data_IF_898129661362
#
_entry.id   IF_898129661362
#
_cell.length_a   1.000
_cell.length_b   1.000
_cell.length_c   1.000
_cell.angle_alpha   90.00
_cell.angle_beta   90.00
_cell.angle_gamma   90.00
#
_symmetry.space_group_name_H-M   'P 1'
#
loop_
_entity.id
_entity.type
_entity.pdbx_description
1 polymer ?
#
# COMPACT_ATOMS: atom_id res chain seq x y z
N UNK A 1 1.03 -21.35 -6.24
CA UNK A 1 0.05 -21.40 -5.11
C UNK A 1 0.91 -21.00 -4.53
N UNK A 2 0.90 -19.49 -3.82
CA UNK A 2 2.16 -18.75 -3.50
C UNK A 2 1.26 -18.44 -2.05
N UNK A 3 2.21 -19.52 -1.05
CA UNK A 3 2.02 -19.62 0.14
C UNK A 3 2.16 -18.72 1.23
N UNK A 4 0.68 -17.97 1.65
CA UNK A 4 0.93 -16.48 2.57
C UNK A 4 1.68 -16.77 3.43
N UNK A 5 2.99 -16.17 4.54
CA UNK A 5 3.26 -15.97 5.17
C UNK A 5 2.14 -16.78 6.35
N UNK A 6 2.50 -17.37 7.57
CA UNK A 6 1.21 -17.67 8.67
C UNK A 6 1.51 -16.82 9.65
N UNK A 7 2.19 -15.91 9.38
CA UNK A 7 2.13 -15.10 10.54
C UNK A 7 2.32 -13.20 10.08
N UNK A 8 1.34 -12.36 9.98
CA UNK A 8 1.59 -11.15 10.06
C UNK A 8 2.66 -10.52 10.60
N UNK A 9 3.40 -9.95 10.19
CA UNK A 9 4.61 -9.51 10.94
C UNK A 9 3.76 -8.55 12.15
N UNK A 10 4.80 -8.16 13.45
CA UNK A 10 4.10 -8.06 14.67
C UNK A 10 4.09 -6.14 14.01
N UNK A 11 3.39 -5.68 14.08
CA UNK A 11 3.25 -3.87 14.04
C UNK A 11 4.14 -3.12 14.99
N UNK A 12 5.17 -2.46 14.64
CA UNK A 12 5.90 -1.65 15.69
C UNK A 12 4.82 -0.39 16.13
N UNK A 13 5.11 -0.26 17.39
CA UNK A 13 4.74 0.94 17.54
C UNK A 13 5.33 2.60 16.89
N UNK A 14 4.29 3.41 16.95
CA UNK A 14 2.62 3.71 17.46
C UNK A 14 1.66 3.23 17.31
N UNK A 15 2.04 2.28 16.15
CA UNK A 15 0.84 1.90 15.23
C UNK A 15 -0.50 1.22 15.92
N UNK A 16 -0.31 0.39 16.41
CA UNK A 16 -1.19 -0.99 17.57
C UNK A 16 -1.72 0.13 18.03
N UNK A 17 -1.38 0.96 19.08
CA UNK A 17 -2.02 1.97 19.85
C UNK A 17 -2.71 2.85 18.91
N UNK A 18 -2.35 3.59 18.06
CA UNK A 18 -3.21 4.60 17.36
C UNK A 18 -4.44 4.16 16.52
N UNK A 19 -3.90 3.30 15.64
CA UNK A 19 -5.06 2.26 15.31
C UNK A 19 -6.21 1.70 15.93
N UNK A 20 -5.94 1.19 17.72
CA UNK A 20 -7.06 0.87 18.30
C UNK A 20 -7.56 2.32 19.02
N UNK A 21 -7.08 3.30 18.83
CA UNK A 21 -7.65 4.85 19.95
C UNK A 21 -8.49 5.41 18.39
N UNK A 22 -8.10 5.03 17.14
CA UNK A 22 -8.89 5.81 15.98
C UNK A 22 -9.66 4.76 15.90
N UNK A 23 -9.87 3.83 15.60
CA UNK A 23 -11.26 2.86 16.13
C UNK A 23 -12.29 2.91 17.05
N UNK A 24 -11.87 3.34 18.18
CA UNK A 24 -13.01 3.86 19.33
C UNK A 24 -13.19 5.31 19.14
N UNK A 25 -12.77 6.47 18.34
CA UNK A 25 -13.20 7.25 18.09
C UNK A 25 -14.21 7.18 17.25
N UNK A 26 -14.37 6.51 15.79
CA UNK A 26 -15.59 6.25 15.07
C UNK A 26 -16.29 5.51 15.30
N UNK A 27 -17.64 6.60 15.17
CA UNK A 27 -18.74 5.96 15.61
C UNK A 27 -19.86 5.33 14.40
N UNK A 28 -19.01 4.87 13.54
CA UNK A 28 -19.53 4.22 12.46
C UNK A 28 -18.61 3.69 11.36
N UNK A 29 -18.61 2.48 10.87
CA UNK A 29 -17.73 1.83 10.11
C UNK A 29 -17.00 2.31 9.28
N UNK A 30 -16.23 2.22 8.87
CA UNK A 30 -15.29 3.45 7.62
C UNK A 30 -14.40 2.10 7.61
N UNK A 31 -14.29 1.35 6.28
CA UNK A 31 -13.29 0.48 5.44
C UNK A 31 -12.15 1.67 4.41
N UNK A 32 -11.34 1.49 4.67
CA UNK A 32 -10.52 2.31 3.92
C UNK A 32 -9.42 1.54 2.95
N UNK A 33 -8.93 1.82 1.67
CA UNK A 33 -8.38 0.85 0.43
C UNK A 33 -7.10 1.54 0.26
N UNK A 34 -6.09 0.86 1.52
CA UNK A 34 -4.79 1.26 1.58
C UNK A 34 -3.60 1.34 0.62
N UNK A 35 -2.45 2.08 0.16
CA UNK A 35 -1.49 1.55 -0.37
C UNK A 35 -0.41 2.29 0.57
N UNK A 36 1.19 2.39 -0.65
CA UNK A 36 2.35 2.29 0.55
C UNK A 36 2.74 1.79 1.08
N UNK A 37 3.83 2.91 1.76
CA UNK A 37 4.77 2.52 2.86
C UNK A 37 3.74 1.52 4.38
N UNK A 38 3.09 1.86 4.97
CA UNK A 38 2.35 1.41 6.08
C UNK A 38 1.74 -0.17 5.53
N UNK A 39 1.09 0.12 3.84
CA UNK A 39 0.55 -1.54 3.82
C UNK A 39 1.75 -2.43 3.68
N UNK A 40 3.33 -2.28 2.94
CA UNK A 40 4.26 -2.95 2.92
C UNK A 40 4.97 -3.58 4.22
N UNK A 41 5.11 -2.29 5.70
CA UNK A 41 5.40 -2.63 6.46
C UNK A 41 4.59 -3.69 6.99
N UNK A 42 3.15 -3.55 7.37
CA UNK A 42 2.40 -4.30 7.47
C UNK A 42 1.87 -5.60 7.56
N UNK A 43 2.32 -6.08 6.20
CA UNK A 43 1.81 -7.38 5.81
C UNK A 43 3.42 -8.00 4.87
N UNK A 44 4.26 -6.85 4.80
CA UNK A 44 4.93 -7.98 4.29
C UNK A 44 6.79 -7.41 5.18
N UNK A 45 6.64 -6.86 6.44
CA UNK A 45 7.38 -6.59 7.16
C UNK A 45 8.48 -5.55 6.84
N UNK A 46 8.46 -4.39 5.72
CA UNK A 46 9.23 -3.50 4.85
C UNK A 46 9.69 -2.67 6.35
N UNK A 47 11.23 -2.89 6.29
CA UNK A 47 12.23 -2.62 7.66
C UNK A 47 12.29 -0.67 7.82
N UNK A 48 11.84 0.06 6.91
CA UNK A 48 11.43 1.03 6.99
C UNK A 48 10.61 2.09 7.62
N UNK A 49 10.89 2.72 8.51
CA UNK A 49 9.46 3.31 8.74
C UNK A 49 8.60 4.30 8.32
N UNK A 50 6.98 4.02 8.41
CA UNK A 50 6.11 5.16 7.90
C UNK A 50 5.74 6.15 8.77
N UNK A 51 5.30 7.61 8.52
CA UNK A 51 4.63 8.42 8.98
C UNK A 51 3.52 8.13 8.61
N UNK A 52 2.91 7.23 7.71
CA UNK A 52 1.29 7.48 7.79
C UNK A 52 0.64 6.54 6.93
N UNK A 53 -0.28 6.52 6.54
CA UNK A 53 -1.09 5.33 6.60
C UNK A 53 -2.12 6.22 5.11
N UNK A 54 -1.49 6.10 3.70
CA UNK A 54 -1.98 6.19 2.95
C UNK A 54 -3.02 5.12 2.31
N UNK A 55 -4.22 6.52 2.09
CA UNK A 55 -5.51 5.56 1.45
C UNK A 55 -6.00 6.28 0.41
N UNK A 56 -6.55 5.36 -0.73
CA UNK A 56 -6.95 6.10 -1.79
C UNK A 56 -8.80 6.68 -1.97
N UNK A 57 -9.09 5.82 -1.22
CA UNK A 57 -11.04 5.84 -1.25
C UNK A 57 -11.19 5.50 0.31
N UNK A 58 -12.41 5.85 0.78
CA UNK A 58 -13.21 4.72 1.61
C UNK A 58 -14.39 4.58 1.65
N UNK A 59 -15.06 3.80 2.62
CA UNK A 59 -16.29 3.27 2.13
C UNK A 59 -16.94 3.27 3.59
N UNK A 60 -18.49 4.20 3.94
CA UNK A 60 -18.79 4.97 2.81
C UNK A 60 -18.23 6.53 2.07
N UNK A 61 -18.11 6.89 1.59
CA UNK A 61 -17.13 7.59 1.17
C UNK A 61 -17.00 8.82 1.80
N UNK A 62 -18.02 9.55 2.19
CA UNK A 62 -18.63 10.41 4.03
C UNK A 62 -17.40 10.01 4.77
N UNK A 63 -17.25 8.39 4.75
CA UNK A 63 -15.99 7.91 6.52
C UNK A 63 -14.48 8.87 5.63
N UNK A 64 -14.63 9.17 4.70
CA UNK A 64 -12.94 9.89 4.09
C UNK A 64 -12.90 11.14 4.68
N UNK A 65 -14.02 12.05 4.89
CA UNK A 65 -14.09 13.14 5.58
C UNK A 65 -14.28 13.00 7.17
N UNK A 66 -14.55 11.93 8.02
CA UNK A 66 -14.51 11.52 9.47
C UNK A 66 -13.15 11.08 9.67
N UNK A 67 -12.53 9.74 8.79
CA UNK A 67 -11.04 9.91 9.22
C UNK A 67 -10.35 11.46 9.11
N UNK A 68 -10.46 11.97 8.23
CA UNK A 68 -9.30 13.17 8.03
C UNK A 68 -9.49 14.53 9.04
N UNK A 69 -10.80 14.22 10.09
CA UNK A 69 -11.09 14.99 10.95
C UNK A 69 -10.54 14.83 12.42
N UNK A 70 -10.44 13.13 12.63
CA UNK A 70 -9.83 12.53 13.59
C UNK A 70 -8.71 12.29 13.22
N UNK A 71 -8.12 11.63 12.26
CA UNK A 71 -6.71 11.18 12.29
C UNK A 71 -5.65 11.60 11.20
N UNK A 72 -6.55 12.62 10.72
CA UNK A 72 -5.55 13.29 9.78
C UNK A 72 -3.98 13.75 9.84
N UNK A 73 -3.44 15.10 9.17
CA UNK A 73 -2.20 15.60 10.06
C UNK A 73 -2.77 16.59 10.51
N UNK A 74 -1.98 16.68 11.81
CA UNK A 74 -2.53 18.10 12.05
C UNK A 74 -3.53 17.67 13.62
N UNK A 75 -4.00 16.78 12.87
CA UNK A 75 -4.91 16.12 14.44
C UNK A 75 -4.61 15.82 15.92
N UNK A 76 -5.13 16.25 16.75
CA UNK A 76 -4.76 15.11 18.41
C UNK A 76 -3.92 14.47 18.44
N UNK A 77 -4.93 13.42 17.39
CA UNK A 77 -4.27 12.11 17.40
C UNK A 77 -3.26 11.71 16.66
N UNK A 78 -3.22 12.12 15.77
CA UNK A 78 -1.68 12.39 14.88
C UNK A 78 -0.98 13.32 15.47
N UNK A 79 -0.89 14.26 16.42
CA UNK A 79 0.07 14.60 17.30
C UNK A 79 0.33 14.18 18.47
N UNK A 80 -0.24 12.83 19.15
CA UNK A 80 -0.28 11.85 20.45
C UNK A 80 0.81 11.05 20.12
N UNK A 81 0.56 10.35 18.72
CA UNK A 81 1.37 9.12 18.05
C UNK A 81 2.68 9.49 16.76
N UNK A 82 2.21 10.55 16.34
CA UNK A 82 3.41 11.53 14.99
C UNK A 82 3.06 10.49 14.13
N UNK A 83 2.24 9.52 13.55
CA UNK A 83 1.43 9.27 12.56
C UNK A 83 0.65 9.66 12.36
N UNK A 84 -0.15 9.62 11.08
CA UNK A 84 -1.36 9.88 10.61
C UNK A 84 -2.30 8.86 9.27
N UNK A 85 -3.30 9.64 9.09
CA UNK A 85 -4.00 8.88 8.17
C UNK A 85 -4.23 9.95 7.17
N UNK A 86 -3.95 9.44 5.45
CA UNK A 86 -3.08 10.50 4.64
C UNK A 86 -4.54 9.81 3.63
N UNK A 87 -5.11 10.91 2.49
CA UNK A 87 -6.26 10.68 1.38
C UNK A 87 -5.04 11.05 0.71
N UNK A 88 -4.60 10.23 -0.21
CA UNK A 88 -4.13 10.32 -1.96
C UNK A 88 -5.26 10.53 -2.46
N UNK A 89 -5.10 12.13 -3.11
CA UNK A 89 -6.37 12.23 -4.12
C UNK A 89 -5.87 12.17 -5.46
N UNK A 90 -4.40 12.10 -5.56
CA UNK A 90 -3.78 11.30 -7.16
C UNK A 90 -2.88 10.04 -7.41
N UNK A 91 -3.78 9.18 -7.32
CA UNK A 91 -3.03 7.41 -7.07
C UNK A 91 -3.01 6.95 -8.88
N UNK A 92 -2.30 6.52 -9.31
CA UNK A 92 -2.36 5.95 -10.81
C UNK A 92 -2.05 4.09 -10.26
N UNK A 93 -3.23 3.71 -10.31
CA UNK A 93 -3.69 2.52 -9.92
C UNK A 93 -4.30 1.65 -10.67
N UNK A 94 -3.37 0.01 -11.15
CA UNK A 94 -4.47 -0.66 -11.64
C UNK A 94 -6.19 -0.81 -12.05
N UNK A 95 -6.45 -1.26 -12.73
CA UNK A 95 -8.09 -0.93 -13.09
C UNK A 95 -8.91 -1.72 -12.06
N UNK A 96 -8.49 -2.99 -12.00
CA UNK A 96 -9.19 -4.34 -11.43
C UNK A 96 -8.82 -4.19 -9.76
N UNK A 97 -7.69 -3.10 -9.32
CA UNK A 97 -7.54 -3.24 -8.35
C UNK A 97 -8.00 -3.66 -6.86
N UNK A 98 -9.25 -3.25 -6.81
CA UNK A 98 -10.46 -3.43 -5.92
C UNK A 98 -10.84 -5.08 -5.68
N UNK A 99 -10.75 -5.43 -6.88
CA UNK A 99 -10.89 -6.49 -6.69
C UNK A 99 -9.90 -8.18 -6.27
N UNK A 100 -8.56 -7.45 -5.91
CA UNK A 100 -7.78 -8.06 -4.92
C UNK A 100 -7.05 -7.85 -3.69
N UNK A 101 -8.16 -6.73 -3.51
CA UNK A 101 -7.45 -6.16 -2.01
C UNK A 101 -7.74 -7.51 -0.65
N UNK A 102 -6.92 -7.05 -0.27
CA UNK A 102 -6.38 -8.18 1.17
C UNK A 102 -7.02 -7.16 2.26
N UNK A 103 -8.00 -7.57 3.46
CA UNK A 103 -7.45 -6.86 4.69
C UNK A 103 -6.68 -7.29 5.86
N UNK A 104 -6.62 -6.20 5.92
CA UNK A 104 -5.22 -5.95 6.93
C UNK A 104 -5.85 -6.24 8.42
N UNK A 105 -5.53 -6.94 9.26
CA UNK A 105 -5.92 -7.09 10.35
C UNK A 105 -7.61 -7.85 10.78
N UNK A 106 -7.95 -8.75 9.96
CA UNK A 106 -9.26 -9.07 10.14
C UNK A 106 -9.61 -9.23 11.13
N UNK A 107 -10.76 -8.62 11.53
CA UNK A 107 -11.81 -8.82 12.91
C UNK A 107 -10.94 -8.26 14.11
N UNK A 108 -10.26 -7.10 14.05
CA UNK A 108 -9.13 -6.53 15.09
C UNK A 108 -9.75 -5.52 15.48
N UNK A 109 -10.34 -4.83 14.65
CA UNK A 109 -11.40 -3.85 14.79
C UNK A 109 -12.94 -3.52 14.68
N UNK A 110 -13.34 -2.54 15.47
CA UNK A 110 -14.87 -2.83 15.41
C UNK A 110 -15.96 -2.26 14.10
N UNK A 111 -14.85 -0.61 14.13
CA UNK A 111 -15.36 0.29 13.01
C UNK A 111 -14.39 0.35 11.68
N UNK A 112 -12.88 0.04 12.49
CA UNK A 112 -12.00 0.30 11.36
C UNK A 112 -11.88 -1.33 10.41
N UNK A 113 -12.22 -1.29 8.91
CA UNK A 113 -11.53 -1.78 8.03
C UNK A 113 -10.42 -0.98 7.23
N UNK A 114 -9.17 -2.49 7.20
CA UNK A 114 -8.18 -1.29 6.49
C UNK A 114 -8.29 -2.40 5.49
N UNK A 115 -8.00 -2.10 4.19
CA UNK A 115 -7.59 -2.88 2.72
C UNK A 115 -6.64 -2.34 1.86
N UNK A 116 -6.30 -3.78 2.12
CA UNK A 116 -4.59 -3.35 1.46
C UNK A 116 -4.61 -3.21 0.10
N UNK A 117 -4.05 -2.59 -0.87
CA UNK A 117 -3.73 -3.16 -2.22
C UNK A 117 -3.00 -4.37 -2.55
N UNK A 118 -3.05 -5.61 -3.32
CA UNK A 118 -2.39 -6.54 -3.76
C UNK A 118 -0.57 -5.93 -3.71
N UNK A 119 0.20 -6.89 -3.62
CA UNK A 119 1.39 -5.90 -4.09
C UNK A 119 2.09 -5.53 -5.15
N UNK A 120 1.46 -6.51 -6.28
CA UNK A 120 2.04 -6.06 -7.46
C UNK A 120 1.28 -4.43 -7.78
N UNK A 121 0.00 -4.38 -7.00
CA UNK A 121 -0.45 -2.62 -7.32
C UNK A 121 0.14 -1.98 -6.86
N UNK A 122 0.55 -2.01 -5.72
CA UNK A 122 1.26 -1.33 -4.95
C UNK A 122 2.47 -0.55 -5.82
N UNK A 123 3.20 -1.62 -6.21
CA UNK A 123 4.49 -1.34 -7.18
C UNK A 123 4.09 -0.83 -8.52
N UNK A 124 3.09 -0.66 -9.00
CA UNK A 124 2.61 -0.39 -10.23
C UNK A 124 2.31 0.73 -9.66
N UNK A 125 1.52 1.49 -8.94
CA UNK A 125 0.86 2.70 -8.04
C UNK A 125 2.45 3.72 -7.43
N UNK A 126 3.73 3.29 -7.28
CA UNK A 126 4.85 3.04 -7.34
C UNK A 126 5.59 3.64 -8.86
N UNK A 127 5.33 2.89 -9.47
CA UNK A 127 6.02 3.10 -10.66
C UNK A 127 5.98 4.87 -11.21
N UNK A 128 4.70 5.37 -11.39
CA UNK A 128 4.69 6.87 -11.95
C UNK A 128 5.25 8.07 -10.97
N UNK A 129 5.59 7.68 -9.81
CA UNK A 129 6.09 8.33 -9.03
C UNK A 129 7.91 8.08 -8.94
N UNK A 130 8.36 7.02 -9.07
CA UNK A 130 9.82 6.48 -9.19
C UNK A 130 10.60 7.32 -8.35
N UNK A 131 10.57 7.55 -6.98
CA UNK A 131 11.11 7.91 -6.20
C UNK A 131 12.56 6.84 -5.74
N UNK A 132 13.33 7.36 -5.28
CA UNK A 132 14.33 6.24 -4.27
C UNK A 132 14.16 5.90 -3.61
N UNK A 133 13.09 6.25 -2.82
CA UNK A 133 12.32 5.42 -2.07
C UNK A 133 11.37 4.31 -2.56
N UNK A 134 10.42 4.90 -3.42
CA UNK A 134 10.20 3.53 -4.49
C UNK A 134 10.15 2.61 -4.91
N UNK A 135 12.09 2.79 -5.28
CA UNK A 135 12.68 1.83 -5.14
C UNK A 135 13.07 0.67 -4.47
N UNK A 136 13.87 1.07 -3.63
CA UNK A 136 14.03 0.65 -2.58
C UNK A 136 12.63 -0.54 -1.66
N UNK A 137 11.52 0.29 -2.08
CA UNK A 137 10.82 -0.50 -1.02
C UNK A 137 9.78 -1.87 -2.79
N UNK A 138 10.31 -1.50 -3.93
CA UNK A 138 9.73 -2.08 -4.87
C UNK A 138 11.37 -3.73 -4.93
N UNK A 139 12.68 -3.28 -4.85
CA UNK A 139 13.87 -3.82 -4.96
C UNK A 139 12.95 -5.10 -3.38
N UNK A 140 13.28 -4.67 -1.93
CA UNK A 140 12.61 -5.16 -0.98
C UNK A 140 11.62 -6.58 -1.10
N UNK A 141 10.48 -5.89 -1.62
CA UNK A 141 9.59 -6.96 -2.43
C UNK A 141 9.54 -8.40 -3.16
N UNK A 142 10.90 -7.93 -4.42
CA UNK A 142 11.36 -8.52 -5.15
C UNK A 142 12.17 -9.19 -4.70
N UNK A 143 13.10 -9.60 -4.13
CA UNK A 143 14.10 -9.76 -2.88
C UNK A 143 13.23 -10.88 -2.13
N UNK A 144 12.00 -10.23 -1.42
CA UNK A 144 11.67 -11.20 -0.95
C UNK A 144 10.59 -12.02 -1.32
N UNK A 145 10.65 -12.60 -2.57
CA UNK A 145 9.82 -13.17 -3.34
C UNK A 145 8.35 -12.98 -3.38
N UNK A 146 8.08 -11.45 -3.19
CA UNK A 146 6.39 -11.41 -3.15
C UNK A 146 5.91 -11.28 -4.42
N UNK A 147 6.94 -10.66 -5.36
CA UNK A 147 6.24 -9.72 -6.67
C UNK A 147 6.82 -11.06 -7.41
N UNK A 148 5.85 -11.57 -8.73
CA UNK A 148 6.09 -11.85 -9.72
C UNK A 148 6.45 -10.98 -10.76
N UNK A 149 7.35 -11.03 -11.74
CA UNK A 149 7.33 -10.30 -13.34
C UNK A 149 6.53 -10.23 -13.95
N UNK A 150 5.98 -11.83 -14.50
CA UNK A 150 4.72 -12.02 -15.57
C UNK A 150 3.32 -11.36 -15.31
N UNK A 151 3.25 -11.52 -13.45
CA UNK A 151 1.91 -10.81 -13.40
C UNK A 151 1.97 -9.06 -13.45
N UNK A 152 3.67 -8.60 -12.73
CA UNK A 152 3.43 -7.18 -13.26
C UNK A 152 3.46 -6.61 -14.37
N UNK A 153 3.91 -7.35 -14.89
CA UNK A 153 4.07 -6.61 -16.66
C UNK A 153 2.48 -7.20 -17.24
N UNK A 154 1.86 -8.11 -17.14
CA UNK A 154 0.44 -8.04 -17.30
C UNK A 154 -0.31 -7.40 -16.97
N UNK A 155 -0.51 -6.90 -15.52
CA UNK A 155 -1.40 -6.15 -14.93
C UNK A 155 -0.62 -4.26 -15.75
N UNK A 156 0.42 -4.29 -15.71
CA UNK A 156 1.16 -2.95 -16.34
C UNK A 156 0.32 -2.69 -17.65
N UNK A 157 0.63 -3.72 -18.59
CA UNK A 157 -0.23 -3.68 -19.74
C UNK A 157 -1.48 -3.52 -19.78
N UNK A 158 -2.39 -4.11 -19.38
CA UNK A 158 -3.45 -4.71 -19.24
C UNK A 158 -4.21 -3.18 -18.83
N UNK A 159 -3.94 -3.40 -17.48
CA UNK A 159 -4.86 -2.24 -16.55
C UNK A 159 -3.95 -1.01 -16.09
N UNK A 160 -2.93 -0.78 -16.44
CA UNK A 160 -2.47 0.69 -15.72
C UNK A 160 -1.92 1.63 -17.04
N UNK A 161 -1.66 1.04 -18.05
CA UNK A 161 -0.29 1.70 -18.91
C UNK A 161 -1.55 2.21 -20.27
N UNK A 162 -2.42 1.67 -20.45
CA UNK A 162 -3.80 2.87 -20.69
C UNK A 162 -4.40 4.17 -20.71
N UNK A 163 -4.00 4.11 -19.36
CA UNK A 163 -4.35 5.31 -18.18
C UNK A 163 -3.17 6.58 -18.48
N UNK A 164 -2.34 6.04 -18.44
CA UNK A 164 -1.09 6.96 -18.52
C UNK A 164 -0.43 7.75 -19.18
N UNK A 165 -0.59 9.17 -18.91
CA UNK A 165 -0.15 10.29 -19.74
C UNK A 165 1.33 10.03 -20.92
N UNK A 166 2.25 9.24 -19.97
CA UNK A 166 3.45 9.24 -20.61
C UNK A 166 3.62 7.94 -20.74
N UNK A 167 3.16 7.09 -21.36
CA UNK A 167 3.65 5.58 -21.61
C UNK A 167 5.00 5.38 -21.73
N UNK A 168 5.93 6.05 -22.48
CA UNK A 168 6.75 5.22 -22.80
C UNK A 168 7.69 5.59 -22.05
N UNK A 169 8.06 6.87 -21.13
CA UNK A 169 8.82 7.06 -19.63
C UNK A 169 7.91 5.67 -18.74
N UNK A 170 6.98 5.65 -18.30
CA UNK A 170 6.33 3.92 -17.93
C UNK A 170 7.18 2.82 -17.99
N UNK A 171 6.83 2.41 -19.79
CA UNK A 171 7.81 1.07 -20.14
C UNK A 171 9.13 1.38 -19.93
N UNK A 172 9.79 2.37 -20.01
CA UNK A 172 10.96 2.23 -19.26
C UNK A 172 11.53 2.12 -18.01
N UNK A 173 11.08 2.68 -17.21
CA UNK A 173 10.72 2.50 -15.85
C UNK A 173 10.72 1.08 -15.16
N UNK A 174 9.79 0.32 -15.73
CA UNK A 174 8.81 -0.71 -15.91
C UNK A 174 10.20 -2.08 -16.25
N UNK A 175 10.80 -1.40 -17.67
CA UNK A 175 11.69 -2.43 -17.78
C UNK A 175 12.99 -2.20 -17.22
N UNK A 176 13.56 -1.10 -16.33
CA UNK A 176 14.34 -1.20 -16.01
C UNK A 176 14.28 -2.01 -14.64
N UNK A 177 13.05 -1.37 -14.14
CA UNK A 177 13.10 -2.67 -12.96
C UNK A 177 12.58 -3.88 -12.68
N UNK A 178 12.46 -4.54 -13.88
CA UNK A 178 12.51 -5.55 -14.47
C UNK A 178 14.13 -6.44 -14.46
N UNK A 179 14.81 -5.68 -15.63
CA UNK A 179 15.95 -5.77 -15.35
C UNK A 179 16.65 -6.12 -13.88
N UNK A 180 16.94 -4.84 -13.13
CA UNK A 180 17.16 -4.76 -12.17
C UNK A 180 17.28 -5.37 -11.09
N UNK A 181 15.82 -6.00 -10.54
CA UNK A 181 15.02 -6.80 -9.35
C UNK A 181 14.42 -8.01 -9.68
N UNK A 182 14.38 -8.82 -10.88
CA UNK A 182 14.07 -10.04 -11.85
C UNK A 182 14.76 -10.51 -12.34
N UNK A 183 16.05 -10.05 -12.74
CA UNK A 183 17.00 -11.08 -13.16
C UNK A 183 16.91 -12.58 -12.32
N UNK A 184 17.15 -13.31 -12.79
CA UNK A 184 16.95 -14.59 -12.19
C UNK A 184 18.69 -14.53 -11.89
N UNK A 185 19.27 -14.62 -10.55
CA UNK A 185 20.85 -14.63 -10.64
C UNK A 185 21.09 -16.28 -11.49
N UNK A 186 21.91 -15.69 -12.03
CA UNK A 186 22.61 -16.77 -12.97
C UNK A 186 23.57 -17.25 -12.37
N UNK A 187 23.53 -18.20 -11.32
CA UNK A 187 24.32 -18.99 -10.57
C UNK A 187 25.30 -19.58 -11.07
N UNK A 188 26.27 -19.44 -11.59
CA UNK A 188 27.85 -20.52 -12.33
C UNK A 188 27.92 -21.28 -11.20
#
# INVERSE_FOLDING_TARGET
MSSKPDSTPALPSPWPEFLEELDKLLSSAVELRCLGGFVLMALYGLPRPTGDIDYISAVPTEGSATIQVIAGPDTKLARKYKVCVHSVTVAEVPEDYETRLVEIFPGRFSNLRLLALDPHDVVLAKLTRNSPVDNGDVEFLAKAGVLDATTLQERYRQELRPYLADEKKHDLTLQLWLEDYFQESSAV
#
